data_IF_230658720631
#
_entry.id   IF_230658720631
#
_cell.length_a   1.000
_cell.length_b   1.000
_cell.length_c   1.000
_cell.angle_alpha   90.00
_cell.angle_beta   90.00
_cell.angle_gamma   90.00
#
_symmetry.space_group_name_H-M   'P 1'
#
loop_
_entity.id
_entity.type
_entity.pdbx_description
1 polymer ?
#
# COMPACT_ATOMS: atom_id res chain seq x y z
N UNK A 1 -16.05 5.89 1.44
CA UNK A 1 -14.34 6.25 0.60
C UNK A 1 -14.02 7.29 1.54
N UNK A 2 -12.70 6.71 2.20
CA UNK A 2 -11.88 8.75 2.51
C UNK A 2 -12.05 9.28 1.07
N UNK A 3 -11.74 10.41 0.57
CA UNK A 3 -11.42 10.96 -0.21
C UNK A 3 -10.04 11.20 -0.68
N UNK A 4 -9.05 11.14 0.15
CA UNK A 4 -7.81 11.25 0.15
C UNK A 4 -7.07 9.65 -0.15
N UNK A 5 -7.62 8.59 0.19
CA UNK A 5 -7.06 7.50 0.35
C UNK A 5 -7.11 6.75 -1.22
N UNK A 6 -5.24 6.63 -1.57
CA UNK A 6 -5.15 6.15 -2.68
C UNK A 6 -5.55 4.74 -3.05
N UNK A 7 -5.69 4.32 -4.29
CA UNK A 7 -6.56 3.32 -5.14
C UNK A 7 -6.11 1.61 -4.38
N UNK A 8 -4.27 1.89 -4.40
CA UNK A 8 -3.43 0.69 -4.15
C UNK A 8 -4.27 0.09 -2.21
N UNK A 9 -4.02 1.43 -1.73
CA UNK A 9 -3.82 1.34 -0.19
C UNK A 9 -5.95 0.28 -0.19
N UNK A 10 -6.28 0.73 -1.15
CA UNK A 10 -8.06 0.45 -0.90
C UNK A 10 -8.00 -1.25 -1.47
N UNK A 11 -7.67 -1.52 -2.46
CA UNK A 11 -7.52 -2.64 -3.43
C UNK A 11 -6.65 -3.65 -2.41
N UNK A 12 -5.40 -3.17 -1.89
CA UNK A 12 -5.04 -3.80 -0.86
C UNK A 12 -5.25 -4.47 0.02
N UNK A 13 -6.17 -3.44 1.00
CA UNK A 13 -6.65 -3.90 1.91
C UNK A 13 -8.05 -4.90 1.51
N UNK A 14 -8.22 -4.50 0.46
CA UNK A 14 -9.30 -5.66 0.30
C UNK A 14 -9.44 -6.44 0.57
N UNK A 15 -7.59 -7.03 -0.66
CA UNK A 15 -7.41 -8.20 -1.21
C UNK A 15 -7.14 -9.23 0.48
N UNK A 16 -6.13 -8.04 1.02
CA UNK A 16 -5.64 -8.66 2.53
C UNK A 16 -6.48 -9.17 2.99
N UNK A 17 -7.90 -8.64 3.37
CA UNK A 17 -8.96 -8.90 3.98
C UNK A 17 -9.89 -9.94 3.96
N UNK A 18 -9.34 -10.40 2.10
CA UNK A 18 -10.40 -11.15 1.89
C UNK A 18 -9.66 -12.45 1.95
N UNK A 19 -8.16 -12.61 2.35
CA UNK A 19 -7.86 -13.94 2.21
C UNK A 19 -6.43 -14.21 1.49
N UNK A 20 -6.58 -13.14 0.46
CA UNK A 20 -5.44 -13.47 -0.87
C UNK A 20 -4.26 -13.79 -0.47
N UNK A 21 -3.49 -14.44 -1.27
CA UNK A 21 -2.17 -14.50 -0.63
C UNK A 21 -1.26 -13.83 -1.98
N UNK A 22 -0.29 -13.01 -1.05
CA UNK A 22 0.23 -12.31 -1.91
C UNK A 22 1.78 -13.09 -2.55
N UNK A 23 1.59 -13.38 -4.09
CA UNK A 23 2.75 -13.57 -4.79
C UNK A 23 4.32 -13.01 -4.28
N UNK A 24 5.02 -13.74 -4.45
CA UNK A 24 6.49 -13.32 -4.39
C UNK A 24 6.84 -12.38 -5.69
N UNK A 25 6.39 -11.22 -5.80
CA UNK A 25 6.37 -10.14 -7.07
C UNK A 25 8.07 -9.46 -6.58
N UNK A 26 8.92 -9.50 -7.90
CA UNK A 26 9.73 -8.61 -7.37
C UNK A 26 8.87 -6.74 -7.66
N UNK A 27 8.85 -5.82 -6.82
CA UNK A 27 8.42 -4.56 -7.31
C UNK A 27 8.99 -4.30 -8.81
N UNK A 28 7.94 -4.40 -9.85
CA UNK A 28 8.07 -3.72 -11.32
C UNK A 28 7.32 -2.16 -10.80
N UNK A 29 6.41 -1.77 -10.62
CA UNK A 29 5.97 -0.38 -10.24
C UNK A 29 6.11 0.11 -9.05
N UNK A 30 7.01 1.49 -9.27
CA UNK A 30 7.08 1.88 -8.12
C UNK A 30 6.07 2.86 -6.97
N UNK A 31 5.91 2.36 -6.01
CA UNK A 31 5.00 2.61 -5.34
C UNK A 31 4.72 4.59 -5.09
N UNK A 32 5.23 5.33 -5.80
CA UNK A 32 4.82 6.85 -6.22
C UNK A 32 4.20 6.59 -7.15
N UNK A 33 4.29 5.40 -8.83
CA UNK A 33 2.90 5.89 -10.01
C UNK A 33 1.74 5.23 -9.17
N UNK A 34 1.56 4.06 -8.57
CA UNK A 34 0.55 3.30 -7.79
C UNK A 34 -0.29 4.60 -6.98
N UNK A 35 0.40 5.48 -6.15
CA UNK A 35 -0.36 6.67 -5.59
C UNK A 35 -1.33 7.64 -6.53
N UNK A 36 -0.60 7.59 -8.04
CA UNK A 36 -1.10 8.47 -8.68
C UNK A 36 -2.03 7.96 -9.40
N UNK A 37 -2.70 6.42 -9.26
CA UNK A 37 -3.46 5.66 -9.92
C UNK A 37 -2.68 4.44 -11.14
N UNK A 38 -3.73 3.06 -11.20
CA UNK A 38 -3.22 2.37 -12.02
C UNK A 38 -3.09 2.46 -13.18
N UNK A 39 -2.18 1.84 -14.25
CA UNK A 39 -2.13 1.51 -15.34
C UNK A 39 -3.05 0.76 -16.35
N UNK A 40 -3.34 1.48 -17.39
CA UNK A 40 -4.39 1.35 -18.11
C UNK A 40 -4.18 -0.01 -18.72
N UNK A 41 -3.49 -0.67 -19.16
CA UNK A 41 -3.28 -1.94 -19.88
C UNK A 41 -3.17 -3.61 -18.68
N UNK A 42 -4.05 -4.13 -18.88
CA UNK A 42 -4.61 -5.07 -18.17
C UNK A 42 -3.63 -6.27 -17.15
N UNK A 43 -2.70 -5.83 -17.99
CA UNK A 43 -1.62 -6.94 -17.86
C UNK A 43 -0.96 -6.03 -16.47
N UNK A 44 -0.40 -4.94 -16.90
CA UNK A 44 0.24 -3.97 -15.82
C UNK A 44 -0.59 -3.32 -14.35
N UNK A 45 -2.11 -3.38 -14.79
CA UNK A 45 -3.16 -3.59 -13.93
C UNK A 45 -3.21 -4.34 -12.73
N UNK A 46 -2.97 -5.79 -13.48
CA UNK A 46 -3.00 -7.03 -12.49
C UNK A 46 -1.70 -6.76 -11.55
N UNK A 47 -0.60 -6.69 -12.38
CA UNK A 47 0.49 -6.24 -11.35
C UNK A 47 0.42 -4.96 -10.16
N UNK A 48 -0.41 -4.11 -10.27
CA UNK A 48 -0.71 -3.79 -9.39
C UNK A 48 -1.49 -3.77 -8.12
N UNK A 49 -2.71 -4.40 -8.78
CA UNK A 49 -3.22 -5.26 -7.50
C UNK A 49 -2.64 -6.49 -6.78
N UNK A 50 -1.45 -6.79 -7.32
CA UNK A 50 -0.38 -7.66 -6.64
C UNK A 50 0.57 -7.16 -6.02
N UNK A 51 0.92 -6.19 -6.42
CA UNK A 51 2.08 -4.88 -5.68
C UNK A 51 1.07 -4.63 -3.75
N UNK A 52 -0.44 -3.42 -4.62
CA UNK A 52 -1.09 -2.84 -3.61
C UNK A 52 -1.20 -3.91 -2.36
N UNK A 53 -1.58 -5.83 -2.75
CA UNK A 53 -1.45 -6.37 -1.61
C UNK A 53 -0.46 -6.78 -0.88
N UNK A 54 0.81 -6.84 -1.53
CA UNK A 54 2.06 -7.01 -0.86
C UNK A 54 2.51 -5.70 0.48
N UNK A 55 2.15 -4.46 -0.27
CA UNK A 55 2.15 -3.52 0.27
C UNK A 55 1.85 -3.64 1.76
N UNK A 56 0.54 -3.77 1.52
CA UNK A 56 -0.37 -3.79 2.86
C UNK A 56 0.01 -4.91 3.61
N UNK A 57 0.32 -6.05 2.96
CA UNK A 57 0.59 -7.44 3.67
C UNK A 57 2.23 -6.85 4.95
N UNK A 58 2.99 -6.13 4.20
CA UNK A 58 3.91 -5.66 4.83
C UNK A 58 4.23 -4.89 5.33
N UNK A 59 3.02 -3.56 5.45
CA UNK A 59 2.49 -3.02 6.48
C UNK A 59 2.20 -3.33 7.55
N UNK A 60 1.13 -4.64 7.56
CA UNK A 60 0.88 -5.19 8.67
C UNK A 60 1.74 -6.13 9.10
N UNK A 61 2.60 -6.49 8.56
CA UNK A 61 3.49 -7.64 9.12
C UNK A 61 4.05 -6.89 9.59
N UNK A 62 4.90 -6.19 9.48
CA UNK A 62 6.16 -5.35 10.16
C UNK A 62 5.85 -4.06 11.34
N UNK A 63 4.49 -3.34 10.86
CA UNK A 63 4.40 -2.45 11.87
C UNK A 63 2.42 -2.83 12.36
N UNK A 64 1.78 -3.90 12.06
CA UNK A 64 0.95 -4.32 12.64
C UNK A 64 -0.48 -3.33 12.31
N UNK A 65 -1.54 -4.06 12.28
CA UNK A 65 -3.19 -3.68 12.01
C UNK A 65 -3.28 -2.18 12.71
N UNK A 66 -2.53 -2.64 13.84
CA UNK A 66 -2.93 -1.02 14.68
C UNK A 66 -2.60 0.77 13.87
N UNK A 67 -1.30 0.40 13.14
CA UNK A 67 -0.93 1.71 12.18
C UNK A 67 -1.39 1.93 11.31
N UNK A 68 -2.00 0.63 10.70
CA UNK A 68 -2.50 0.65 9.04
C UNK A 68 -3.90 1.27 9.40
N UNK A 69 -4.71 1.58 10.30
CA UNK A 69 -6.02 1.39 11.15
C UNK A 69 -5.69 3.47 11.51
N UNK A 70 -4.30 3.63 11.88
CA UNK A 70 -4.07 4.85 12.42
C UNK A 70 -3.84 5.45 10.87
N UNK A 71 -3.40 5.42 10.14
CA UNK A 71 -3.23 5.96 8.41
C UNK A 71 -4.66 6.24 7.73
N UNK A 72 -5.35 5.28 7.74
CA UNK A 72 -6.47 5.25 7.36
C UNK A 72 -7.34 6.01 8.17
N UNK A 73 -7.19 7.04 9.30
CA UNK A 73 -8.15 7.36 9.98
C UNK A 73 -7.89 8.99 9.52
N UNK A 74 -6.55 8.69 9.80
CA UNK A 74 -6.21 10.05 9.18
C UNK A 74 -6.30 10.86 7.88
N UNK A 75 -6.45 9.58 6.53
CA UNK A 75 -6.47 10.17 4.81
C UNK A 75 -8.32 10.22 5.38
N UNK A 76 -8.79 9.39 6.44
CA UNK A 76 -10.65 9.83 6.38
C UNK A 76 -10.73 10.92 7.38
N UNK A 77 -9.81 11.63 8.25
CA UNK A 77 -9.72 12.91 8.89
C UNK A 77 -9.24 13.82 7.50
N UNK A 78 -9.23 13.45 6.39
CA UNK A 78 -8.73 14.59 4.96
C UNK A 78 -7.12 14.86 5.03
N UNK A 79 -6.75 14.43 5.58
CA UNK A 79 -4.86 14.53 5.47
C UNK A 79 -4.34 13.92 3.99
N UNK A 80 -3.55 14.30 3.42
CA UNK A 80 -3.08 13.87 2.29
C UNK A 80 -1.81 12.39 2.72
N UNK A 81 -1.81 11.51 2.01
CA UNK A 81 -1.03 10.48 1.90
C UNK A 81 0.59 11.06 2.52
N UNK A 82 0.91 12.07 2.03
CA UNK A 82 2.55 11.85 2.91
C UNK A 82 2.53 12.29 4.67
N UNK A 83 1.36 13.26 4.89
CA UNK A 83 1.35 13.71 6.31
C UNK A 83 0.79 12.88 6.86
N UNK A 84 -0.49 11.71 6.04
CA UNK A 84 -0.86 10.64 7.20
C UNK A 84 -0.11 9.41 7.44
N UNK A 85 1.20 8.99 6.31
CA UNK A 85 2.34 8.33 6.93
C UNK A 85 3.22 8.87 7.39
N UNK A 86 3.74 10.11 7.44
CA UNK A 86 4.08 10.49 8.35
C UNK A 86 3.81 10.41 10.00
N UNK A 87 2.27 10.83 10.05
CA UNK A 87 1.70 10.60 11.37
C UNK A 87 1.66 9.18 11.67
N UNK A 88 1.38 7.94 11.15
CA UNK A 88 1.55 6.22 11.50
C UNK A 88 2.39 5.83 11.68
N UNK A 89 3.71 6.06 10.61
CA UNK A 89 5.17 5.45 10.31
C UNK A 89 6.40 6.93 10.49
N UNK A 90 5.69 7.44 10.77
CA UNK A 90 6.91 8.59 11.28
C UNK A 90 8.15 9.26 10.64
N UNK A 91 7.53 8.65 8.55
CA UNK A 91 7.87 9.11 7.64
C UNK A 91 7.17 9.26 6.73
N UNK A 92 7.23 10.45 5.94
CA UNK A 92 6.38 10.31 4.40
C UNK A 92 6.02 9.32 3.65
N UNK A 93 5.44 9.28 3.08
CA UNK A 93 5.15 8.60 1.84
C UNK A 93 6.05 8.25 0.69
N UNK A 94 6.69 8.99 0.61
CA UNK A 94 7.53 9.20 -0.73
C UNK A 94 9.03 8.70 -0.41
N UNK A 95 9.18 9.08 1.06
CA UNK A 95 10.51 8.74 1.76
C UNK A 95 10.48 6.65 1.74
N UNK A 96 9.52 6.43 2.64
CA UNK A 96 8.97 5.18 2.54
C UNK A 96 9.05 4.21 1.66
N UNK A 97 8.22 4.91 0.30
CA UNK A 97 8.02 4.40 -0.85
C UNK A 97 9.54 4.13 -1.33
N UNK A 98 10.39 4.81 -1.27
CA UNK A 98 11.91 4.55 -2.01
C UNK A 98 12.63 3.45 -1.21
N UNK A 99 12.46 2.99 0.19
CA UNK A 99 13.06 2.24 0.99
C UNK A 99 12.35 1.31 0.53
N UNK A 100 11.23 0.72 0.80
CA UNK A 100 10.14 -0.29 0.69
C UNK A 100 10.98 -1.30 -0.43
N UNK A 101 10.52 -2.36 0.08
CA UNK A 101 11.50 -4.08 -0.62
C UNK A 101 10.42 -5.12 -0.26
N UNK A 102 9.98 -5.33 -1.50
CA UNK A 102 9.02 -6.75 -0.70
C UNK A 102 9.69 -7.69 -0.43
N UNK A 103 8.97 -8.20 0.92
CA UNK A 103 9.58 -9.21 1.74
C UNK A 103 9.41 -10.78 0.80
N UNK A 104 10.50 -11.19 0.41
CA UNK A 104 10.84 -12.02 -0.38
C UNK A 104 10.09 -13.36 0.64
N UNK A 105 8.91 -14.08 0.47
CA UNK A 105 8.69 -15.42 1.30
C UNK A 105 9.17 -16.67 0.64
N UNK A 106 10.51 -17.05 1.04
CA UNK A 106 10.88 -18.66 1.12
C UNK A 106 9.66 -19.46 1.47
N UNK A 107 9.44 -20.74 0.48
CA UNK A 107 8.67 -21.55 0.38
C UNK A 107 8.97 -22.82 1.46
#
# INVERSE_FOLDING_TARGET
>A
MAPNCPFWLQEGLAQYCSGDQPVNAAQVIPLKLLAKGFPREPRAAMVAYLESLQVVEDLVSEYGMARLRRLLGKLGDGSDLEAAFATAYGQPFSRWAEQWRPVTREE
#
